data_IF_955039013454
#
_entry.id   IF_955039013454
#
_cell.length_a   1.000
_cell.length_b   1.000
_cell.length_c   1.000
_cell.angle_alpha   90.00
_cell.angle_beta   90.00
_cell.angle_gamma   90.00
#
_symmetry.space_group_name_H-M   'P 1'
#
loop_
_entity.id
_entity.type
_entity.pdbx_description
1 polymer ?
#
# COMPACT_ATOMS: atom_id res chain seq x y z
N UNK A 1 0.93 16.00 15.78
CA UNK A 1 -0.18 14.40 15.32
C UNK A 1 0.44 14.54 13.69
N UNK A 2 0.40 13.15 13.55
CA UNK A 2 0.85 12.35 12.17
C UNK A 2 -0.40 12.87 11.36
N UNK A 3 0.17 12.95 9.75
CA UNK A 3 -1.14 12.57 8.74
C UNK A 3 -1.42 11.67 8.29
N UNK A 4 -2.00 10.77 9.24
CA UNK A 4 -2.22 9.47 8.98
C UNK A 4 -3.41 8.75 7.81
N UNK A 5 -4.20 9.49 8.14
CA UNK A 5 -5.28 9.49 7.06
C UNK A 5 -5.17 10.15 5.61
N UNK A 6 -4.11 11.10 5.39
CA UNK A 6 -3.68 11.75 4.29
C UNK A 6 -2.49 10.67 3.73
N UNK A 7 -2.06 10.34 4.68
CA UNK A 7 -0.96 9.70 4.10
C UNK A 7 -1.49 7.83 3.36
N UNK A 8 -2.67 7.30 3.99
CA UNK A 8 -3.28 6.36 3.68
C UNK A 8 -3.98 6.62 2.19
N UNK A 9 -4.48 7.63 1.73
CA UNK A 9 -5.07 8.06 0.77
C UNK A 9 -4.34 8.35 -0.32
N UNK A 10 -2.81 8.24 0.19
CA UNK A 10 -1.67 7.81 -0.96
C UNK A 10 -1.19 7.15 -1.03
N UNK A 11 -1.03 6.15 -0.44
CA UNK A 11 -0.87 4.53 -0.50
C UNK A 11 -1.63 3.99 -1.04
N UNK A 12 -2.92 4.35 -0.63
CA UNK A 12 -3.78 3.42 -1.36
C UNK A 12 -4.22 3.96 -2.95
N UNK A 13 -3.45 4.87 -3.60
CA UNK A 13 -3.73 5.00 -4.92
C UNK A 13 -2.36 4.71 -5.66
N UNK A 14 -0.91 3.98 -5.39
CA UNK A 14 -0.09 3.42 -5.94
C UNK A 14 -0.94 2.08 -5.65
N UNK A 15 -1.16 1.18 -4.46
CA UNK A 15 -2.08 -0.23 -4.99
C UNK A 15 -2.87 -0.09 -6.07
N UNK A 16 -3.70 0.48 -6.26
CA UNK A 16 -4.71 1.13 -7.60
C UNK A 16 -4.37 1.18 -8.67
N UNK A 17 -2.98 1.84 -8.63
CA UNK A 17 -2.43 2.15 -10.21
C UNK A 17 -1.76 0.85 -10.44
N UNK A 18 -0.87 -0.09 -9.40
CA UNK A 18 -0.54 -1.23 -9.66
C UNK A 18 -1.23 -2.60 -9.58
N UNK A 19 -2.38 -2.49 -9.33
CA UNK A 19 -2.38 -3.66 -9.05
C UNK A 19 -3.69 -4.39 -10.78
N UNK A 20 -3.83 -3.08 -11.58
CA UNK A 20 -4.60 -3.64 -12.35
C UNK A 20 -3.23 -3.64 -13.79
N UNK A 21 -2.13 -3.24 -14.03
CA UNK A 21 -1.02 -3.04 -15.03
C UNK A 21 -0.54 -4.32 -14.92
N UNK A 22 -0.53 -4.83 -16.54
CA UNK A 22 -0.36 -5.88 -16.60
C UNK A 22 0.67 -5.93 -17.63
N UNK A 23 1.20 -4.76 -18.53
CA UNK A 23 2.08 -4.19 -19.73
C UNK A 23 3.23 -3.83 -19.14
N UNK A 24 3.65 -4.49 -18.06
CA UNK A 24 5.19 -3.75 -17.79
C UNK A 24 6.38 -4.83 -18.38
N UNK A 25 7.54 -4.16 -18.71
CA UNK A 25 8.66 -4.69 -18.77
C UNK A 25 8.72 -5.37 -17.48
N UNK A 26 9.73 -6.84 -17.68
CA UNK A 26 9.82 -7.75 -16.43
C UNK A 26 10.68 -6.93 -15.29
N UNK A 27 11.90 -6.16 -15.66
CA UNK A 27 12.30 -4.83 -14.51
C UNK A 27 11.38 -3.86 -13.85
N UNK A 28 10.28 -3.78 -14.88
CA UNK A 28 9.31 -2.89 -14.09
C UNK A 28 8.25 -3.36 -13.38
N UNK A 29 8.18 -4.86 -13.53
CA UNK A 29 7.18 -5.60 -13.18
C UNK A 29 7.87 -5.37 -11.30
N UNK A 30 9.58 -6.05 -11.55
CA UNK A 30 10.17 -6.51 -10.13
C UNK A 30 9.75 -4.94 -9.36
N UNK A 31 10.18 -3.95 -9.61
CA UNK A 31 10.14 -2.54 -9.17
C UNK A 31 8.44 -2.39 -9.03
N UNK A 32 7.57 -2.71 -9.39
CA UNK A 32 6.43 -2.38 -9.22
C UNK A 32 5.57 -3.19 -7.74
N UNK A 33 5.80 -4.64 -8.03
CA UNK A 33 5.97 -5.96 -6.98
C UNK A 33 6.70 -5.19 -5.38
N UNK A 34 7.92 -4.67 -5.58
CA UNK A 34 8.48 -4.18 -4.53
C UNK A 34 7.70 -3.02 -3.95
N UNK A 35 7.07 -1.56 -4.85
CA UNK A 35 6.41 -0.53 -4.57
C UNK A 35 4.94 -0.73 -3.90
N UNK A 36 4.30 -1.84 -4.51
CA UNK A 36 3.08 -2.71 -3.81
C UNK A 36 3.37 -2.87 -2.38
N UNK A 37 4.54 -3.64 -2.08
CA UNK A 37 4.27 -4.38 -1.08
C UNK A 37 4.66 -3.10 0.22
N UNK A 38 5.64 -2.31 -0.37
CA UNK A 38 6.08 -0.94 0.78
C UNK A 38 4.85 -0.19 1.06
N UNK A 39 3.77 0.02 -0.20
CA UNK A 39 2.06 0.70 -0.06
C UNK A 39 1.39 -0.12 1.15
N UNK A 40 1.36 -1.48 1.17
CA UNK A 40 0.40 -2.08 2.11
C UNK A 40 0.96 -2.11 3.24
N UNK A 41 2.74 -2.21 3.33
CA UNK A 41 2.72 -1.94 4.29
C UNK A 41 2.44 -0.97 5.08
N UNK A 42 3.10 0.31 4.68
CA UNK A 42 2.74 1.47 4.97
C UNK A 42 1.38 1.70 5.10
N UNK A 43 0.06 1.19 4.53
CA UNK A 43 -1.24 1.44 4.83
C UNK A 43 -1.51 0.34 6.04
N UNK A 44 -0.80 -0.62 6.28
CA UNK A 44 -0.93 -0.97 7.63
C UNK A 44 -0.47 -0.40 9.08
N UNK A 45 0.81 0.23 8.84
CA UNK A 45 1.35 1.42 9.72
C UNK A 45 0.30 2.35 10.34
N UNK A 46 -0.30 2.64 9.23
CA UNK A 46 -0.97 4.27 9.67
C UNK A 46 -2.48 4.02 9.90
N UNK A 47 -3.09 2.73 9.69
CA UNK A 47 -4.14 1.85 10.38
C UNK A 47 -3.86 1.56 11.81
N UNK A 48 -2.60 1.03 12.30
CA UNK A 48 -2.07 1.16 13.35
C UNK A 48 -2.39 2.19 14.25
N UNK A 49 -1.82 3.45 13.70
CA UNK A 49 -1.68 4.43 13.93
C UNK A 49 -2.82 5.67 14.62
N UNK A 50 -4.36 4.69 13.44
CA UNK A 50 -5.43 5.19 13.65
C UNK A 50 -6.51 4.50 14.64
N UNK A 51 -5.29 3.27 15.23
CA UNK A 51 -6.33 2.36 15.94
C UNK A 51 -7.58 1.55 14.90
N UNK A 52 -7.56 1.34 14.06
CA UNK A 52 -8.00 0.85 13.17
C UNK A 52 -7.52 -1.19 12.79
N UNK A 53 -7.60 -1.96 13.57
CA UNK A 53 -6.82 -2.78 13.25
C UNK A 53 -7.23 -3.95 12.22
N UNK A 54 -8.46 -4.13 12.27
CA UNK A 54 -8.73 -5.23 11.27
C UNK A 54 -8.47 -4.35 9.84
N UNK A 55 -8.52 -3.60 9.30
CA UNK A 55 -8.13 -2.89 8.01
C UNK A 55 -6.28 -3.33 8.02
N UNK A 56 -5.92 -2.90 9.24
CA UNK A 56 -3.96 -3.33 9.19
C UNK A 56 -3.61 -4.80 9.12
N UNK A 57 -4.54 -5.09 9.29
CA UNK A 57 -4.45 -7.00 9.11
C UNK A 57 -4.41 -7.04 7.97
N UNK A 58 -5.71 -6.60 7.22
CA UNK A 58 -5.80 -7.22 5.50
C UNK A 58 -4.87 -6.80 4.98
N UNK A 59 -4.01 -5.66 5.52
CA UNK A 59 -2.71 -5.08 4.33
C UNK A 59 -1.40 -5.41 4.64
N UNK A 60 -1.15 -6.23 5.63
CA UNK A 60 -0.31 -7.31 6.12
C UNK A 60 -0.51 -8.59 5.77
N UNK A 61 -1.69 -9.13 5.02
CA UNK A 61 -1.78 -10.37 4.15
C UNK A 61 -1.47 -10.35 2.65
N UNK A 62 -1.76 -8.74 2.31
CA UNK A 62 -1.51 -8.41 0.95
C UNK A 62 -0.13 -8.74 0.26
#
# INVERSE_FOLDING_TARGET
EGKYKQASVQYKRIVSWLEHESSMQPDEEEKAKALRLAAHLNLAMCYLKMQEPSPALENCDK
#
